data_IF_648587685168
#
_entry.id   IF_648587685168
#
_cell.length_a   1.000
_cell.length_b   1.000
_cell.length_c   1.000
_cell.angle_alpha   90.00
_cell.angle_beta   90.00
_cell.angle_gamma   90.00
#
_symmetry.space_group_name_H-M   'P 1'
#
loop_
_entity.id
_entity.type
_entity.pdbx_description
1 polymer ?
#
# COMPACT_ATOMS: atom_id res chain seq x y z
N UNK A 1 -11.08 -3.85 -2.48
CA UNK A 1 -11.76 -4.95 -4.08
C UNK A 1 -11.10 -4.32 -4.93
N UNK A 2 -10.87 -3.33 -5.13
CA UNK A 2 -10.36 -2.65 -6.32
C UNK A 2 -9.02 -2.59 -6.68
N UNK A 3 -8.22 -2.92 -5.93
CA UNK A 3 -6.93 -2.94 -6.47
C UNK A 3 -5.73 -4.30 -6.62
N UNK A 4 -6.87 -5.01 -5.93
CA UNK A 4 -6.36 -6.60 -6.13
C UNK A 4 -6.23 -7.50 -7.31
N UNK A 5 -7.73 -7.12 -8.13
CA UNK A 5 -8.18 -7.55 -9.66
C UNK A 5 -8.54 -9.17 -9.30
N UNK A 6 -9.13 -9.45 -10.25
CA UNK A 6 -9.75 -10.92 -9.79
C UNK A 6 -8.68 -12.16 -10.31
N UNK A 7 -7.60 -11.82 -10.56
CA UNK A 7 -6.32 -12.91 -10.86
C UNK A 7 -4.85 -12.23 -11.23
N UNK A 8 -3.87 -13.01 -10.97
CA UNK A 8 -2.72 -12.31 -10.71
C UNK A 8 -2.16 -11.72 -11.85
N UNK A 9 -1.53 -10.62 -12.35
CA UNK A 9 -1.38 -9.65 -12.82
C UNK A 9 -2.50 -8.44 -13.34
N UNK A 10 -3.81 -8.84 -13.01
CA UNK A 10 -5.23 -7.60 -13.18
C UNK A 10 -4.96 -6.67 -11.98
N UNK A 11 -3.67 -6.22 -11.40
CA UNK A 11 -3.44 -5.19 -10.03
C UNK A 11 -3.22 -3.82 -10.93
N UNK A 12 -4.23 -3.36 -10.93
CA UNK A 12 -3.81 -1.57 -11.51
C UNK A 12 -2.84 -1.22 -10.53
N UNK A 13 -1.17 -0.61 -11.32
CA UNK A 13 -0.60 -0.17 -10.75
C UNK A 13 -0.85 0.81 -9.87
N UNK A 14 -0.56 1.27 -8.49
CA UNK A 14 -1.40 2.65 -8.59
C UNK A 14 0.25 3.33 -8.12
N UNK A 15 0.13 4.70 -8.63
CA UNK A 15 0.85 5.95 -8.93
C UNK A 15 0.16 7.38 -8.04
N UNK A 16 1.11 7.87 -7.27
CA UNK A 16 0.69 9.27 -6.84
C UNK A 16 0.47 8.93 -5.56
N UNK A 17 0.67 8.01 -5.02
CA UNK A 17 0.15 7.68 -3.20
C UNK A 17 1.03 7.40 -2.17
N UNK A 18 2.38 8.26 -2.80
CA UNK A 18 3.52 7.90 -1.56
C UNK A 18 3.52 9.20 -0.63
N UNK A 19 2.18 9.86 -0.28
CA UNK A 19 1.90 10.91 0.60
C UNK A 19 0.76 10.11 1.41
N UNK A 20 -0.09 9.37 0.71
CA UNK A 20 -0.94 8.49 1.39
C UNK A 20 -0.54 7.80 2.70
N UNK A 21 -1.49 8.26 4.05
CA UNK A 21 -1.61 7.85 5.60
C UNK A 21 -2.50 7.02 6.10
N UNK A 22 -2.76 6.83 6.63
CA UNK A 22 -3.85 6.03 7.50
C UNK A 22 -3.93 6.84 8.64
N UNK A 23 -5.50 7.10 8.59
CA UNK A 23 -6.06 7.84 9.27
C UNK A 23 -7.17 7.02 10.81
N UNK A 24 -7.20 5.90 10.49
CA UNK A 24 -7.84 5.23 11.33
C UNK A 24 -7.64 3.86 11.18
N UNK A 25 -7.33 3.02 12.47
CA UNK A 25 -7.27 1.40 12.58
C UNK A 25 -8.98 0.96 12.82
N UNK A 26 -9.25 0.13 12.78
CA UNK A 26 -10.56 -0.87 13.25
C UNK A 26 -10.24 -2.07 13.18
N UNK A 27 -10.45 -2.41 14.49
CA UNK A 27 -10.43 -4.37 14.65
C UNK A 27 -11.76 -4.85 13.66
N UNK A 28 -11.45 -6.15 13.48
CA UNK A 28 -12.44 -6.85 12.07
C UNK A 28 -12.27 -7.91 13.25
N UNK A 29 -13.11 -8.04 14.15
CA UNK A 29 -13.36 -9.62 14.85
C UNK A 29 -12.05 -9.89 15.72
N UNK A 30 -11.97 -11.47 15.52
CA UNK A 30 -10.10 -11.44 16.50
C UNK A 30 -9.54 -11.71 14.89
N UNK A 31 -9.71 -11.36 13.69
CA UNK A 31 -8.82 -12.18 12.56
C UNK A 31 -7.81 -11.19 11.76
N UNK A 32 -8.64 -9.40 11.67
CA UNK A 32 -8.15 -8.73 10.79
C UNK A 32 -8.35 -7.51 11.34
N UNK A 33 -8.00 -6.33 10.71
CA UNK A 33 -7.95 -5.42 10.56
C UNK A 33 -8.67 -4.46 9.23
N UNK A 34 -9.41 -3.42 9.97
CA UNK A 34 -9.62 -1.97 8.64
C UNK A 34 -8.93 -1.22 8.29
N UNK A 35 -8.31 -0.68 7.44
CA UNK A 35 -7.70 -0.02 7.28
C UNK A 35 -8.35 1.49 6.82
N UNK A 36 -8.50 2.85 7.07
CA UNK A 36 -8.65 4.27 6.79
C UNK A 36 -7.67 4.82 6.45
N UNK A 37 -7.84 5.12 5.11
CA UNK A 37 -6.55 5.59 4.28
C UNK A 37 -7.23 7.23 4.01
N UNK A 38 -6.34 8.21 4.31
CA UNK A 38 -6.70 9.87 3.68
C UNK A 38 -6.78 10.45 2.57
N UNK A 39 -6.72 9.63 1.34
CA UNK A 39 -7.31 9.63 0.41
C UNK A 39 -8.66 8.93 0.04
N UNK A 40 -9.42 8.81 1.00
CA UNK A 40 -10.99 8.17 0.89
C UNK A 40 -11.04 6.61 0.74
N UNK A 41 -10.15 5.97 0.65
CA UNK A 41 -9.96 4.24 0.58
C UNK A 41 -10.31 3.62 1.95
N UNK A 42 -11.15 3.52 2.05
CA UNK A 42 -12.05 2.92 3.68
C UNK A 42 -12.46 1.75 3.65
N UNK A 43 -12.55 1.02 2.52
CA UNK A 43 -12.89 -0.22 2.12
C UNK A 43 -12.00 -1.73 2.69
N UNK A 44 -10.68 -1.09 2.53
CA UNK A 44 -9.70 -2.41 2.64
C UNK A 44 -9.83 -3.22 4.54
N UNK A 45 -10.33 -4.48 4.03
CA UNK A 45 -9.85 -5.43 4.81
C UNK A 45 -8.39 -6.49 5.01
N UNK A 46 -7.70 -6.14 6.33
CA UNK A 46 -6.50 -6.64 5.98
C UNK A 46 -6.28 -7.76 7.15
N UNK A 47 -6.25 -9.26 6.77
CA UNK A 47 -6.32 -10.34 8.06
C UNK A 47 -5.19 -10.42 8.24
N UNK A 48 -4.71 -11.04 9.63
CA UNK A 48 -3.23 -10.77 10.24
C UNK A 48 -2.22 -11.72 9.21
N UNK A 49 -2.80 -12.80 8.41
CA UNK A 49 -2.00 -14.08 7.37
C UNK A 49 -1.55 -12.59 6.65
N UNK A 50 -2.49 -11.78 6.01
CA UNK A 50 -1.84 -11.12 4.99
C UNK A 50 -1.14 -9.91 5.21
N UNK A 51 -1.24 -9.14 6.48
CA UNK A 51 -0.01 -8.14 7.05
C UNK A 51 1.15 -9.18 7.14
N UNK A 52 1.10 -10.22 7.75
CA UNK A 52 1.96 -10.96 8.36
C UNK A 52 3.29 -11.07 6.55
N UNK A 53 2.50 -12.12 5.69
CA UNK A 53 2.75 -11.80 4.59
C UNK A 53 3.73 -10.50 3.53
N UNK A 54 3.10 -9.38 3.66
CA UNK A 54 3.37 -8.14 3.38
C UNK A 54 4.57 -8.03 4.14
N UNK A 55 4.69 -8.38 5.18
CA UNK A 55 5.32 -7.50 6.46
C UNK A 55 6.94 -8.70 5.71
N UNK A 56 6.96 -9.95 5.97
CA UNK A 56 7.54 -11.02 5.82
C UNK A 56 8.41 -10.66 4.59
N UNK A 57 7.51 -10.37 3.03
CA UNK A 57 7.91 -10.27 2.01
C UNK A 57 8.08 -8.88 1.42
N UNK A 58 8.14 -7.73 2.50
CA UNK A 58 8.33 -6.36 1.77
C UNK A 58 9.06 -5.56 1.14
N UNK A 59 10.46 -6.28 1.19
CA UNK A 59 11.73 -5.73 0.40
C UNK A 59 11.72 -6.44 -1.12
N UNK A 60 10.49 -7.52 -0.58
CA UNK A 60 10.69 -8.47 -2.61
C UNK A 60 9.47 -7.42 -3.11
N UNK A 61 8.31 -7.30 -2.74
CA UNK A 61 7.25 -6.80 -3.18
C UNK A 61 7.02 -5.17 -3.17
N UNK A 62 8.28 -4.58 -2.86
CA UNK A 62 8.50 -3.21 -2.73
C UNK A 62 9.52 -3.19 -4.04
N UNK A 63 10.54 -4.22 -4.04
CA UNK A 63 11.38 -3.94 -5.24
C UNK A 63 10.57 -4.01 -6.54
N UNK A 64 9.65 -5.23 -6.68
CA UNK A 64 8.88 -5.58 -7.76
C UNK A 64 8.02 -4.37 -7.77
N UNK A 65 7.33 -3.67 -7.19
CA UNK A 65 6.56 -2.43 -7.34
C UNK A 65 7.40 -1.76 -8.28
N UNK A 66 8.58 -1.41 -7.35
CA UNK A 66 9.51 -0.33 -7.97
C UNK A 66 9.68 -0.53 -9.48
N UNK A 67 9.88 -1.76 -9.85
CA UNK A 67 10.49 -2.36 -10.90
C UNK A 67 9.12 -2.45 -12.09
N UNK A 68 7.99 -2.44 -12.06
CA UNK A 68 6.38 -1.99 -12.20
C UNK A 68 6.78 -0.46 -12.68
N UNK A 69 6.53 -0.02 -11.51
CA UNK A 69 6.76 1.49 -11.69
C UNK A 69 7.64 2.19 -12.70
N UNK A 70 9.06 1.62 -12.75
CA UNK A 70 9.94 2.44 -13.55
C UNK A 70 10.23 1.30 -15.03
N UNK A 71 9.24 1.00 -15.48
CA UNK A 71 8.72 -0.52 -16.71
C UNK A 71 7.32 0.61 -17.37
N UNK A 72 6.76 0.79 -16.78
CA UNK A 72 5.61 2.28 -16.94
C UNK A 72 5.75 3.59 -17.03
N UNK A 73 7.54 3.92 -16.72
CA UNK A 73 7.71 5.06 -17.42
C UNK A 73 7.46 6.33 -15.92
N UNK A 74 6.97 5.61 -14.99
CA UNK A 74 6.67 6.78 -13.64
C UNK A 74 8.13 6.17 -12.55
N UNK A 75 8.50 7.20 -11.57
CA UNK A 75 9.13 6.94 -10.01
C UNK A 75 8.27 7.44 -9.59
N UNK A 76 8.78 6.66 -8.23
CA UNK A 76 8.25 7.28 -6.92
C UNK A 76 8.99 8.11 -6.25
N UNK A 77 8.41 9.59 -6.16
CA UNK A 77 9.11 10.45 -5.52
C UNK A 77 9.09 10.27 -3.69
N UNK A 78 10.41 10.64 -3.25
CA UNK A 78 10.04 10.45 -1.54
C UNK A 78 8.94 11.34 -0.82
N UNK A 79 8.22 10.39 0.00
CA UNK A 79 7.15 11.41 0.47
C UNK A 79 7.58 12.82 1.40
N UNK A 80 6.51 13.70 1.13
CA UNK A 80 7.10 15.42 1.79
C UNK A 80 7.00 15.04 3.33
N UNK A 81 6.79 14.48 4.13
CA UNK A 81 6.63 14.16 5.35
C UNK A 81 7.92 13.47 5.73
N UNK A 82 8.56 12.91 5.21
CA UNK A 82 10.31 12.98 5.36
C UNK A 82 11.22 13.72 4.81
N UNK A 83 10.84 14.64 3.66
CA UNK A 83 11.55 15.43 3.31
C UNK A 83 11.65 17.06 4.70
N UNK A 84 10.71 17.36 5.28
CA UNK A 84 10.54 17.92 6.09
C UNK A 84 11.73 17.94 7.50
N UNK A 85 12.13 16.48 7.49
CA UNK A 85 13.50 16.05 8.70
C UNK A 85 14.38 16.86 8.98
N UNK A 86 14.94 17.61 7.60
CA UNK A 86 16.52 17.43 7.72
C UNK A 86 16.58 19.45 7.76
N UNK A 87 15.11 20.26 8.40
CA UNK A 87 14.87 21.95 8.57
C UNK A 87 15.39 21.44 9.96
#
# INVERSE_FOLDING_TARGET
>A
AEVQGHGPGQEVLQIGKQDVNIDKIEQVGNYAIQLFFDDNHDTGIYSWATLYDLGKNQEQYWQDYLDRLKAAGHERPEPKHLQNRDT
#
